data_IF_423600449567
#
_entry.id   IF_423600449567
#
_cell.length_a   1.000
_cell.length_b   1.000
_cell.length_c   1.000
_cell.angle_alpha   90.00
_cell.angle_beta   90.00
_cell.angle_gamma   90.00
#
_symmetry.space_group_name_H-M   'P 1'
#
loop_
_entity.id
_entity.type
_entity.pdbx_description
1 polymer ?
#
# COMPACT_ATOMS: atom_id res chain seq x y z
N UNK A 1 -1.79 -41.37 32.45
CA UNK A 1 -0.74 -40.59 31.29
C UNK A 1 -0.78 -40.68 30.16
N UNK A 2 -1.69 -41.32 29.67
CA UNK A 2 -1.11 -41.80 28.13
C UNK A 2 -2.01 -41.49 27.17
N UNK A 3 -3.25 -40.58 27.15
CA UNK A 3 -4.26 -40.20 26.50
C UNK A 3 -3.98 -39.07 25.91
N UNK A 4 -3.15 -38.18 26.97
CA UNK A 4 -2.76 -36.56 26.66
C UNK A 4 -1.54 -37.31 25.32
N UNK A 5 -0.65 -37.53 25.68
CA UNK A 5 0.14 -37.71 25.34
C UNK A 5 0.10 -38.10 23.47
N UNK A 6 -0.81 -38.80 23.10
CA UNK A 6 -1.24 -39.26 21.91
C UNK A 6 -2.05 -38.43 21.29
N UNK A 7 -2.85 -37.42 21.94
CA UNK A 7 -3.64 -35.90 21.32
C UNK A 7 -2.68 -35.37 21.17
N UNK A 8 -1.50 -35.16 21.52
CA UNK A 8 -0.69 -33.74 21.64
C UNK A 8 0.62 -34.24 19.78
N UNK A 9 0.53 -35.94 20.20
CA UNK A 9 1.54 -36.56 19.03
C UNK A 9 0.55 -36.51 17.82
N UNK A 10 -0.58 -36.55 17.97
CA UNK A 10 -1.67 -36.73 16.52
C UNK A 10 -1.85 -35.49 15.96
N UNK A 11 -1.85 -34.41 17.02
CA UNK A 11 -2.09 -32.70 16.28
C UNK A 11 -0.64 -32.42 15.64
N UNK A 12 0.22 -32.83 16.67
CA UNK A 12 1.83 -32.21 16.11
C UNK A 12 1.75 -32.79 14.48
N UNK A 13 1.31 -34.43 14.08
CA UNK A 13 1.25 -35.06 13.20
C UNK A 13 0.82 -34.18 12.29
N UNK A 14 -0.70 -33.55 12.02
CA UNK A 14 -1.48 -33.18 11.29
C UNK A 14 -0.92 -31.50 11.32
N UNK A 15 -0.18 -30.93 12.55
CA UNK A 15 0.28 -30.27 11.86
C UNK A 15 1.64 -30.18 10.73
N UNK A 16 2.49 -31.34 10.73
CA UNK A 16 3.58 -31.53 10.21
C UNK A 16 2.63 -32.12 8.52
N UNK A 17 2.33 -33.09 8.28
CA UNK A 17 1.26 -32.92 7.36
C UNK A 17 0.64 -31.95 6.47
N UNK A 18 0.20 -31.53 7.11
CA UNK A 18 -0.64 -29.76 6.95
C UNK A 18 0.66 -29.04 6.04
N UNK A 19 2.00 -28.58 6.64
CA UNK A 19 3.07 -27.62 6.21
C UNK A 19 3.65 -28.69 5.12
N UNK A 20 3.86 -29.99 5.54
CA UNK A 20 4.32 -30.52 3.96
C UNK A 20 3.34 -30.56 3.00
N UNK A 21 2.25 -30.58 2.80
CA UNK A 21 1.33 -30.19 2.12
C UNK A 21 1.39 -29.06 1.02
N UNK A 22 1.39 -27.99 2.26
CA UNK A 22 1.33 -26.50 2.00
C UNK A 22 2.58 -26.30 1.44
N UNK A 23 3.76 -26.76 1.25
CA UNK A 23 5.20 -26.70 1.38
C UNK A 23 5.37 -26.97 -0.23
N UNK A 24 4.61 -28.33 -0.23
CA UNK A 24 4.54 -28.90 -1.92
C UNK A 24 3.53 -28.02 -2.79
N UNK A 25 2.76 -27.61 -2.71
CA UNK A 25 1.96 -26.70 -3.22
C UNK A 25 1.91 -25.39 -3.51
N UNK A 26 3.02 -25.08 -2.38
CA UNK A 26 3.86 -23.26 -2.91
C UNK A 26 5.10 -23.53 -3.71
N UNK A 27 5.89 -25.04 -3.78
CA UNK A 27 7.05 -25.20 -4.77
C UNK A 27 6.16 -25.11 -6.13
N UNK A 28 4.83 -25.31 -6.50
CA UNK A 28 4.49 -25.68 -7.98
C UNK A 28 4.15 -24.40 -8.58
N UNK A 29 3.79 -23.01 -7.51
CA UNK A 29 3.45 -21.85 -7.97
C UNK A 29 4.97 -20.95 -8.49
N UNK A 30 4.57 -20.54 -9.35
CA UNK A 30 5.36 -19.60 -10.26
C UNK A 30 5.44 -18.26 -10.07
N UNK A 31 3.62 -17.41 -9.73
CA UNK A 31 3.45 -16.01 -9.38
C UNK A 31 3.02 -16.23 -7.66
N UNK A 32 3.72 -15.37 -7.07
CA UNK A 32 3.37 -15.08 -5.63
C UNK A 32 2.95 -13.79 -5.85
N UNK A 33 1.69 -13.09 -5.35
CA UNK A 33 1.59 -11.90 -4.89
C UNK A 33 1.24 -11.55 -3.60
N UNK A 34 1.94 -10.08 -3.16
CA UNK A 34 2.63 -10.66 -1.62
C UNK A 34 1.96 -9.14 -0.91
N UNK A 35 1.15 -8.98 0.37
CA UNK A 35 1.30 -7.65 0.67
C UNK A 35 2.36 -7.56 1.41
N UNK A 36 2.75 -5.94 1.98
CA UNK A 36 4.23 -5.80 2.20
C UNK A 36 3.88 -5.52 3.68
N UNK A 37 3.12 -4.55 3.84
CA UNK A 37 3.06 -4.16 5.28
C UNK A 37 2.08 -5.46 6.54
N UNK A 38 2.54 -5.76 7.53
CA UNK A 38 2.15 -6.80 8.31
C UNK A 38 2.85 -8.30 7.85
N UNK A 39 3.24 -8.68 6.56
CA UNK A 39 3.44 -9.78 5.64
C UNK A 39 4.97 -10.04 5.17
N UNK A 40 5.21 -8.89 5.02
CA UNK A 40 6.78 -9.39 4.16
C UNK A 40 7.49 -8.10 5.41
N UNK A 41 7.03 -7.19 5.67
CA UNK A 41 8.01 -6.19 6.83
C UNK A 41 6.69 -5.66 7.82
N UNK A 42 7.32 -4.92 8.70
CA UNK A 42 5.95 -4.38 9.75
C UNK A 42 7.17 -2.80 9.87
N UNK A 43 6.85 -1.90 9.64
CA UNK A 43 7.24 -0.48 9.53
C UNK A 43 9.01 -0.42 8.61
N UNK A 44 9.85 -0.19 9.38
CA UNK A 44 11.24 -0.38 8.67
C UNK A 44 11.48 -2.07 8.85
N UNK A 45 11.10 -3.22 9.70
CA UNK A 45 11.52 -3.93 10.33
C UNK A 45 11.15 -5.18 9.25
N UNK A 46 12.07 -6.19 8.25
CA UNK A 46 11.56 -7.31 7.88
C UNK A 46 11.41 -8.66 8.84
N UNK A 47 10.15 -8.84 8.49
CA UNK A 47 9.84 -10.05 9.02
C UNK A 47 10.61 -11.75 8.69
N UNK A 48 10.58 -11.79 10.13
CA UNK A 48 11.25 -13.39 10.48
C UNK A 48 10.99 -14.19 9.08
N UNK A 49 12.11 -14.66 8.24
CA UNK A 49 12.05 -15.62 6.68
C UNK A 49 11.88 -14.90 5.75
N UNK A 50 10.97 -14.15 5.76
CA UNK A 50 10.91 -13.05 4.47
C UNK A 50 11.53 -13.24 3.60
N UNK A 51 12.94 -12.85 3.77
CA UNK A 51 14.22 -12.77 3.38
C UNK A 51 14.22 -14.40 2.11
N UNK A 52 14.29 -14.96 3.49
CA UNK A 52 14.36 -17.03 2.81
C UNK A 52 13.18 -17.19 1.84
N UNK A 53 12.40 -17.09 2.53
CA UNK A 53 11.01 -17.17 1.46
C UNK A 53 11.15 -16.72 -0.04
N UNK A 54 11.54 -14.79 -0.02
CA UNK A 54 11.58 -14.42 -1.11
C UNK A 54 12.77 -15.30 -2.15
N UNK A 55 14.10 -15.32 -1.44
CA UNK A 55 14.91 -16.01 -2.39
C UNK A 55 14.81 -17.46 -2.44
N UNK A 56 13.85 -17.87 -1.94
CA UNK A 56 13.50 -19.40 -2.64
C UNK A 56 12.34 -19.33 -3.48
N UNK A 57 11.74 -18.13 -3.38
CA UNK A 57 11.14 -18.32 -4.66
C UNK A 57 11.71 -18.41 -6.13
N UNK A 58 12.44 -17.06 -5.95
CA UNK A 58 13.33 -17.40 -7.08
C UNK A 58 14.27 -18.05 -7.32
N UNK A 59 14.86 -19.05 -6.35
CA UNK A 59 15.50 -20.36 -7.16
C UNK A 59 15.51 -21.32 -7.09
N UNK A 60 13.37 -21.50 -7.13
CA UNK A 60 12.73 -22.26 -8.06
C UNK A 60 11.97 -21.99 -9.25
N UNK A 61 12.56 -20.34 -9.68
CA UNK A 61 12.14 -19.95 -10.66
C UNK A 61 11.07 -19.22 -10.67
N UNK A 62 10.33 -18.78 -9.70
CA UNK A 62 9.14 -18.10 -9.48
C UNK A 62 9.61 -17.12 -8.92
N UNK A 63 8.07 -15.80 -9.58
CA UNK A 63 8.25 -14.45 -9.79
C UNK A 63 7.39 -14.11 -8.57
N UNK A 64 7.52 -13.02 -7.96
CA UNK A 64 6.51 -12.30 -7.25
C UNK A 64 6.67 -10.96 -7.42
N UNK A 65 5.03 -10.33 -7.11
CA UNK A 65 4.85 -8.97 -7.30
C UNK A 65 3.96 -8.22 -5.40
N UNK A 66 4.71 -8.01 -5.31
CA UNK A 66 3.97 -6.32 -4.24
C UNK A 66 2.93 -5.75 -4.60
N UNK A 67 2.07 -6.06 -3.41
CA UNK A 67 0.62 -5.37 -3.54
C UNK A 67 0.35 -4.77 -1.89
N UNK A 68 0.87 -3.22 -2.55
CA UNK A 68 0.43 -2.61 -1.43
C UNK A 68 -0.74 -1.61 -1.08
N UNK A 69 -1.38 -1.36 -0.11
CA UNK A 69 -2.20 -0.05 -0.07
C UNK A 69 -1.84 1.15 0.21
N UNK A 70 -0.72 0.79 0.51
CA UNK A 70 0.17 2.70 1.07
C UNK A 70 0.15 3.00 -0.20
N UNK A 71 -0.34 4.39 0.16
CA UNK A 71 0.01 5.38 -0.91
C UNK A 71 1.18 6.22 -0.58
N UNK A 72 1.70 6.70 0.60
CA UNK A 72 2.51 7.35 0.72
C UNK A 72 3.97 7.56 0.40
N UNK A 73 3.98 6.26 -0.40
CA UNK A 73 5.72 6.10 -1.03
C UNK A 73 5.67 6.03 -2.00
N UNK A 74 6.51 6.00 -2.97
CA UNK A 74 6.81 5.99 -4.32
C UNK A 74 6.99 4.30 -4.61
N UNK A 75 6.88 3.59 -5.94
CA UNK A 75 7.71 2.70 -5.94
C UNK A 75 8.93 2.18 -5.78
N UNK A 76 10.00 3.79 -6.17
CA UNK A 76 11.31 3.51 -5.80
C UNK A 76 11.41 3.60 -4.59
N UNK A 77 10.92 4.25 -3.49
CA UNK A 77 11.31 4.28 -2.28
C UNK A 77 11.18 2.71 -1.59
N UNK A 78 10.56 1.76 -2.24
CA UNK A 78 10.54 0.33 -1.89
C UNK A 78 11.62 -0.23 -2.73
N UNK A 79 12.09 -0.23 -3.69
CA UNK A 79 13.05 -0.41 -4.05
C UNK A 79 14.50 -0.40 -3.39
N UNK A 80 14.56 1.00 -2.91
CA UNK A 80 15.78 1.22 -2.04
C UNK A 80 15.46 0.69 -0.49
N UNK A 81 14.68 0.68 0.20
CA UNK A 81 14.13 -0.07 1.52
C UNK A 81 14.26 -1.44 0.66
N UNK A 82 13.94 -2.13 0.29
CA UNK A 82 14.20 -3.70 0.09
C UNK A 82 15.53 -3.97 -0.42
N UNK A 83 16.55 -3.02 -1.28
CA UNK A 83 17.77 -2.48 -1.25
C UNK A 83 18.65 -3.18 0.26
N UNK A 84 18.21 -2.18 1.18
CA UNK A 84 18.64 -1.64 2.42
C UNK A 84 18.78 -3.11 3.29
N UNK A 85 17.75 -3.68 3.33
CA UNK A 85 17.35 -5.34 3.77
C UNK A 85 18.39 -6.60 2.72
N UNK A 86 18.67 -6.01 1.63
CA UNK A 86 19.56 -6.89 0.94
C UNK A 86 18.91 -7.55 -0.31
N UNK A 87 17.67 -7.11 -0.41
CA UNK A 87 17.09 -8.03 -1.52
C UNK A 87 16.68 -7.45 -2.49
N UNK A 88 17.35 -7.36 -3.81
CA UNK A 88 17.25 -6.90 -5.26
C UNK A 88 16.12 -6.93 -5.76
N UNK A 89 15.35 -5.44 -5.96
CA UNK A 89 14.19 -5.94 -6.41
C UNK A 89 14.12 -4.53 -7.53
N UNK A 90 13.34 -4.35 -8.51
CA UNK A 90 12.85 -3.47 -9.34
C UNK A 90 11.10 -2.71 -9.28
N UNK A 91 11.38 -1.48 -9.77
CA UNK A 91 9.86 -0.88 -9.48
C UNK A 91 8.79 -1.39 -9.89
N UNK A 92 8.90 -2.32 -11.18
CA UNK A 92 8.05 -3.39 -11.88
C UNK A 92 7.19 -4.19 -10.43
N UNK A 93 8.20 -4.29 -9.75
CA UNK A 93 7.75 -5.73 -8.71
C UNK A 93 6.39 -4.76 -7.77
N UNK A 94 6.85 -3.63 -7.58
CA UNK A 94 5.62 -2.88 -6.91
C UNK A 94 4.16 -2.45 -7.55
N UNK A 95 3.29 -3.28 -6.91
CA UNK A 95 1.81 -2.75 -7.35
C UNK A 95 1.59 -1.57 -6.30
N UNK A 96 1.29 -0.59 -5.80
CA UNK A 96 0.71 -0.12 -4.77
C UNK A 96 -0.10 0.94 -5.24
N UNK A 97 -1.17 1.20 -4.00
CA UNK A 97 -2.56 1.92 -4.65
C UNK A 97 -1.99 3.56 -5.08
N UNK A 98 -0.73 3.88 -4.55
CA UNK A 98 -0.52 4.87 -5.16
C UNK A 98 -0.43 4.53 -6.89
N UNK A 99 0.44 4.08 -7.64
CA UNK A 99 0.70 3.73 -8.82
C UNK A 99 -0.54 3.50 -9.64
N UNK A 100 -1.38 2.65 -9.00
CA UNK A 100 -2.98 2.32 -9.81
C UNK A 100 -3.37 3.85 -9.92
N UNK A 101 -3.41 4.15 -8.47
CA UNK A 101 -4.56 6.27 -8.58
C UNK A 101 -3.81 6.44 -9.59
N UNK A 102 -2.33 6.85 -9.71
CA UNK A 102 -1.66 7.47 -10.77
C UNK A 102 -2.19 7.20 -12.15
N UNK A 103 -1.90 6.02 -12.52
CA UNK A 103 -2.37 5.56 -13.67
C UNK A 103 -3.81 5.60 -14.75
N UNK A 104 -4.71 5.50 -13.33
CA UNK A 104 -6.15 5.97 -13.00
C UNK A 104 -6.27 7.31 -13.56
N UNK A 105 -5.59 7.93 -12.76
CA UNK A 105 -6.10 9.65 -13.17
C UNK A 105 -5.66 10.05 -14.64
N UNK A 106 -4.06 9.48 -14.67
CA UNK A 106 -3.11 9.56 -16.42
C UNK A 106 -4.56 9.50 -17.07
N UNK A 107 -5.01 8.10 -17.29
CA UNK A 107 -6.04 7.66 -17.99
C UNK A 107 -7.52 8.67 -18.48
N UNK A 108 -8.01 8.80 -16.78
CA UNK A 108 -9.11 9.64 -16.95
C UNK A 108 -9.18 10.91 -16.83
N UNK A 109 -8.02 11.63 -16.19
CA UNK A 109 -8.63 13.09 -15.81
C UNK A 109 -6.70 13.91 -16.37
N UNK A 110 -6.03 12.99 -17.11
CA UNK A 110 -4.58 13.51 -17.13
C UNK A 110 -4.57 14.95 -18.13
N UNK A 111 -5.98 15.73 -18.34
CA UNK A 111 -5.55 17.22 -19.23
C UNK A 111 -6.35 17.84 -17.78
N UNK A 112 -6.88 17.56 -16.79
CA UNK A 112 -7.39 17.90 -16.03
C UNK A 112 -6.62 18.19 -14.43
N UNK A 113 -6.94 19.49 -14.12
CA UNK A 113 -6.27 20.31 -12.77
C UNK A 113 -6.65 19.28 -11.38
N UNK A 114 -5.88 18.74 -10.71
CA UNK A 114 -6.37 17.57 -9.82
C UNK A 114 -5.84 18.36 -8.61
N UNK A 115 -6.67 18.94 -7.62
CA UNK A 115 -6.87 19.14 -5.91
C UNK A 115 -5.97 17.57 -5.32
N UNK A 116 -4.48 17.70 -4.58
CA UNK A 116 -4.33 16.47 -4.48
C UNK A 116 -3.69 16.41 -2.45
N UNK A 117 -3.94 15.95 -1.94
CA UNK A 117 -3.87 16.15 -0.10
C UNK A 117 -2.99 14.74 -0.71
N UNK A 118 -1.54 14.76 -0.69
CA UNK A 118 -0.72 13.65 -0.31
C UNK A 118 -0.04 13.99 0.13
N UNK A 119 1.37 13.08 0.30
CA UNK A 119 2.81 13.35 0.62
C UNK A 119 3.75 13.81 -0.54
N UNK A 120 4.82 14.87 -0.28
CA UNK A 120 5.16 14.99 -0.86
C UNK A 120 6.36 14.20 -2.40
N UNK A 121 6.61 12.90 -1.74
CA UNK A 121 6.86 11.90 -2.32
C UNK A 121 6.21 11.66 -3.69
N UNK A 122 4.68 11.40 -2.90
CA UNK A 122 3.53 10.79 -4.29
C UNK A 122 3.35 11.91 -5.02
N UNK A 123 3.01 13.30 -4.26
CA UNK A 123 3.14 14.36 -5.51
C UNK A 123 4.08 14.62 -6.53
N UNK A 124 5.62 14.25 -6.38
CA UNK A 124 6.56 14.31 -7.35
C UNK A 124 6.52 13.42 -8.25
N UNK A 125 5.79 12.03 -7.96
CA UNK A 125 5.41 10.81 -8.75
C UNK A 125 4.39 11.48 -9.70
N UNK A 126 2.93 11.76 -9.10
CA UNK A 126 1.95 12.35 -10.25
C UNK A 126 2.69 13.35 -11.31
N UNK A 127 3.31 14.34 -10.78
CA UNK A 127 4.44 15.39 -11.76
C UNK A 127 4.93 14.47 -12.71
N UNK A 128 6.05 13.40 -12.20
CA UNK A 128 6.85 13.38 -13.14
C UNK A 128 5.84 12.43 -14.15
N UNK A 129 5.04 11.95 -13.49
CA UNK A 129 3.91 10.87 -14.96
C UNK A 129 2.94 11.78 -15.74
N UNK A 130 3.05 13.25 -15.46
CA UNK A 130 2.62 14.56 -16.64
C UNK A 130 1.26 15.31 -15.96
N UNK A 131 1.03 14.62 -14.58
CA UNK A 131 -0.21 15.44 -14.30
C UNK A 131 -0.45 16.55 -13.84
N UNK A 132 -1.19 17.46 -14.02
CA UNK A 132 -1.49 18.84 -13.70
C UNK A 132 -2.11 18.62 -12.32
N UNK A 133 -0.79 18.91 -11.16
CA UNK A 133 -1.40 19.10 -9.63
C UNK A 133 -1.33 20.52 -9.04
N UNK A 134 -2.14 20.55 -7.94
CA UNK A 134 -2.18 21.80 -6.92
C UNK A 134 -2.40 21.15 -5.39
N UNK A 135 -2.24 22.02 -4.88
CA UNK A 135 -2.27 21.92 -3.67
C UNK A 135 -3.27 22.91 -2.90
N UNK A 136 -3.93 23.72 -4.29
CA UNK A 136 -4.72 24.90 -3.52
C UNK A 136 -6.34 24.76 -3.99
N UNK A 137 -7.08 25.27 -3.37
CA UNK A 137 -8.41 24.71 -4.11
C UNK A 137 -9.01 26.33 -4.84
N UNK A 138 -9.69 25.91 -5.95
CA UNK A 138 -9.55 26.93 -7.48
C UNK A 138 -10.89 26.69 -8.23
N UNK A 139 -11.39 27.71 -9.07
CA UNK A 139 -12.29 27.33 -9.58
C UNK A 139 -12.41 26.46 -10.80
N UNK A 140 -10.76 26.29 -11.26
CA UNK A 140 -9.81 25.74 -11.99
C UNK A 140 -9.98 24.36 -11.89
N UNK A 141 -10.15 23.94 -10.69
CA UNK A 141 -10.23 22.54 -10.39
C UNK A 141 -10.59 21.65 -10.59
N UNK A 142 -10.31 20.49 -10.86
CA UNK A 142 -11.80 19.52 -11.99
C UNK A 142 -12.02 18.15 -11.15
N UNK A 143 -10.97 17.82 -10.37
CA UNK A 143 -11.24 16.96 -9.04
C UNK A 143 -10.27 16.81 -7.55
N UNK A 144 -10.80 15.88 -7.16
CA UNK A 144 -9.37 15.53 -6.13
C UNK A 144 -9.21 14.75 -5.85
N UNK A 145 -7.80 14.40 -5.22
CA UNK A 145 -7.20 12.97 -5.27
C UNK A 145 -7.10 12.99 -3.59
N UNK A 146 -7.45 11.88 -2.61
CA UNK A 146 -6.51 12.00 -1.51
C UNK A 146 -6.21 10.81 -1.05
N UNK A 147 -4.53 10.79 -0.70
CA UNK A 147 -4.09 9.38 -0.46
C UNK A 147 -3.76 10.10 1.09
N UNK A 148 -2.98 8.65 1.17
CA UNK A 148 -2.47 7.84 2.55
C UNK A 148 -1.28 9.13 3.06
N UNK A 149 -1.54 10.15 3.34
CA UNK A 149 -0.77 11.70 3.99
C UNK A 149 0.31 11.58 5.09
N UNK A 150 1.80 10.89 5.30
CA UNK A 150 1.77 11.21 6.17
C UNK A 150 2.29 12.66 7.00
N UNK A 151 2.28 13.32 5.80
CA UNK A 151 2.79 14.57 6.01
C UNK A 151 1.72 15.57 6.15
N UNK A 152 0.32 15.20 6.99
CA UNK A 152 -0.95 15.73 6.54
C UNK A 152 -0.95 16.80 7.76
N UNK A 153 -1.28 18.30 7.24
CA UNK A 153 -0.99 19.30 7.99
C UNK A 153 -2.73 19.42 7.55
N UNK A 154 -3.64 20.40 8.76
CA UNK A 154 -5.15 21.09 8.80
C UNK A 154 -4.84 22.07 7.87
N UNK A 155 -3.99 23.03 6.79
CA UNK A 155 -3.85 23.18 5.74
C UNK A 155 -4.38 22.53 4.71
N UNK A 156 -4.08 21.19 4.50
CA UNK A 156 -4.34 20.44 3.14
C UNK A 156 -5.73 20.17 3.71
N UNK A 157 -6.38 19.95 4.93
CA UNK A 157 -7.97 19.63 5.22
C UNK A 157 -8.88 20.80 4.88
N UNK A 158 -8.66 22.29 5.12
CA UNK A 158 -8.96 23.07 4.53
C UNK A 158 -9.45 23.39 3.19
N UNK A 159 -7.99 23.70 2.54
CA UNK A 159 -7.67 23.41 1.05
C UNK A 159 -8.82 22.13 -0.06
N UNK A 160 -8.99 20.66 0.46
CA UNK A 160 -9.68 19.72 0.32
C UNK A 160 -11.09 20.11 0.78
N UNK A 161 -11.63 20.77 2.14
CA UNK A 161 -12.87 20.87 2.31
C UNK A 161 -13.21 22.20 1.56
N UNK A 162 -12.79 23.30 1.70
CA UNK A 162 -13.14 24.69 0.36
C UNK A 162 -13.55 23.65 -1.13
N UNK A 163 -12.65 22.89 -1.52
CA UNK A 163 -13.11 22.79 -3.16
C UNK A 163 -14.58 22.01 -3.52
N UNK A 164 -14.18 20.55 -2.00
CA UNK A 164 -15.74 20.21 -2.00
C UNK A 164 -16.96 20.74 -1.86
N UNK A 165 -16.99 21.90 -0.84
CA UNK A 165 -17.58 22.35 -0.08
C UNK A 165 -18.30 23.86 -1.57
N UNK A 166 -17.37 24.35 -1.66
CA UNK A 166 -17.33 25.30 -2.79
C UNK A 166 -18.02 25.11 -4.42
N UNK A 167 -17.61 23.78 -4.50
CA UNK A 167 -17.42 23.03 -5.94
C UNK A 167 -18.42 21.94 -5.82
N UNK A 168 -18.78 21.04 -6.98
CA UNK A 168 -19.25 19.71 -6.69
C UNK A 168 -18.51 18.67 -7.54
N UNK A 169 -16.96 19.01 -7.69
CA UNK A 169 -15.94 17.94 -8.68
C UNK A 169 -15.85 16.44 -8.06
N UNK A 170 -15.89 15.67 -8.79
CA UNK A 170 -15.81 14.16 -8.29
C UNK A 170 -13.84 14.39 -7.77
N UNK A 171 -14.85 13.52 -6.23
CA UNK A 171 -12.81 12.86 -5.31
C UNK A 171 -12.57 11.60 -5.47
N UNK A 172 -11.84 11.40 -5.29
CA UNK A 172 -10.94 10.25 -5.33
C UNK A 172 -10.39 9.97 -3.89
N UNK A 173 -10.17 8.48 -3.58
CA UNK A 173 -9.33 8.24 -2.79
C UNK A 173 -8.49 7.07 -2.93
N UNK A 174 -7.29 7.21 -2.91
CA UNK A 174 -6.05 5.87 -3.53
C UNK A 174 -5.98 4.41 -2.40
N UNK A 175 -6.98 3.95 -1.54
CA UNK A 175 -7.47 3.29 -1.01
C UNK A 175 -8.47 3.47 0.69
N UNK A 176 -9.30 2.63 1.01
CA UNK A 176 -10.48 2.66 1.46
C UNK A 176 -9.81 2.53 3.36
N UNK A 177 -8.99 1.86 3.42
CA UNK A 177 -8.43 1.79 4.58
C UNK A 177 -8.43 2.93 5.97
N UNK A 178 -8.73 2.39 6.70
CA UNK A 178 -9.41 3.20 7.90
C UNK A 178 -7.77 3.44 8.77
N UNK A 179 -6.55 2.46 9.20
CA UNK A 179 -5.79 1.92 9.69
C UNK A 179 -4.58 1.42 9.07
N UNK A 180 -3.34 1.86 9.04
CA UNK A 180 -2.01 1.42 8.79
C UNK A 180 -1.54 0.73 9.61
N UNK A 181 -0.54 -0.65 10.05
CA UNK A 181 0.22 -1.01 10.95
C UNK A 181 1.63 -0.85 10.98
N UNK A 182 1.86 -0.33 12.13
CA UNK A 182 3.36 0.24 12.24
C UNK A 182 3.73 -0.25 13.54
N UNK A 183 5.23 -0.10 13.76
CA UNK A 183 5.77 -0.65 14.93
C UNK A 183 5.29 -0.65 16.13
N UNK A 184 5.07 0.29 16.50
CA UNK A 184 3.60 0.45 17.83
C UNK A 184 2.06 -0.07 18.11
N UNK A 185 1.67 -0.59 16.72
CA UNK A 185 0.42 -0.47 16.44
C UNK A 185 -0.39 0.17 15.36
N UNK A 186 -1.31 1.07 15.33
CA UNK A 186 -2.33 1.26 14.24
C UNK A 186 -2.16 3.07 14.40
N UNK A 187 -1.82 3.43 12.84
CA UNK A 187 -2.13 4.59 12.87
C UNK A 187 -3.15 5.24 11.47
N UNK A 188 -3.72 6.11 11.80
CA UNK A 188 -4.74 6.48 10.77
C UNK A 188 -4.58 6.01 9.04
N UNK A 189 -4.85 5.88 8.25
CA UNK A 189 -4.54 5.49 6.68
C UNK A 189 -6.05 6.46 5.66
N UNK A 190 -5.67 6.29 4.83
CA UNK A 190 -6.28 7.24 3.72
C UNK A 190 -8.05 7.17 4.29
N UNK A 191 -8.18 6.27 4.44
CA UNK A 191 -10.21 6.36 4.69
C UNK A 191 -10.65 6.67 5.95
N UNK A 192 -9.31 6.80 6.61
CA UNK A 192 -9.87 8.10 8.15
C UNK A 192 -9.83 9.60 7.97
N UNK A 193 -8.30 9.88 6.76
CA UNK A 193 -8.14 10.63 6.19
C UNK A 193 -9.55 11.57 5.45
N UNK A 194 -10.09 10.91 4.45
CA UNK A 194 -11.45 10.24 3.77
C UNK A 194 -13.00 10.55 4.57
N UNK A 195 -12.59 10.00 5.54
CA UNK A 195 -14.22 9.68 6.72
C UNK A 195 -14.09 11.29 7.74
N UNK A 196 -13.06 11.79 7.89
CA UNK A 196 -12.50 13.37 8.52
C UNK A 196 -12.84 14.25 7.67
N UNK A 197 -12.85 14.15 6.18
CA UNK A 197 -13.27 15.30 5.49
C UNK A 197 -14.83 14.93 5.06
N UNK A 198 -15.17 13.91 4.80
CA UNK A 198 -17.08 13.55 4.73
C UNK A 198 -17.48 13.72 5.79
N UNK A 199 -17.05 14.07 7.05
CA UNK A 199 -17.81 14.55 8.36
C UNK A 199 -17.50 16.07 8.03
N UNK A 200 -17.04 16.74 7.44
CA UNK A 200 -16.82 18.00 6.85
C UNK A 200 -17.52 18.72 6.64
N UNK A 201 -17.70 18.08 5.31
CA UNK A 201 -18.70 18.87 4.21
C UNK A 201 -19.63 17.86 3.97
N UNK A 202 -20.21 16.89 4.40
CA UNK A 202 -21.94 16.56 4.18
C UNK A 202 -21.90 14.98 3.01
#
# INVERSE_FOLDING_TARGET
>A
MTIKSNIVKKEERNINNMQNNLASMIKEKKLFLLDIDGTVALGSELLPGAADFLQTVKENGGIFRFLTNNSSKAASDYVEQFHDWGIETTEEEFITAGTYARDFMKKYYGNEKILVAATETYCSELRKAGLNITDQAGDDVDCVLCAYDTELTYEKLVQVCKQLTETKVPWFATNPDLRCPIDFGMVPDCGSICRMITASVG
#
